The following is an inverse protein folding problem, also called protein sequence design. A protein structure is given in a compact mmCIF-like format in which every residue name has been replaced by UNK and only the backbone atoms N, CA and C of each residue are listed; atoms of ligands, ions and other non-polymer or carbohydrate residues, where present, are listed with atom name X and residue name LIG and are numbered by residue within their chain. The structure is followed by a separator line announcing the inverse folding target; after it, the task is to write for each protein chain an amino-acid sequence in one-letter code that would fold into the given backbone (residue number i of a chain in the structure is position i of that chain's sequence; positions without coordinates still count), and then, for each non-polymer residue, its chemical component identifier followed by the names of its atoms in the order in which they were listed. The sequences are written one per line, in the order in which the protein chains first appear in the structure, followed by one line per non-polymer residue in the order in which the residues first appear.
data_IF_689708544309
#
_entry.id   IF_689708544309
#
_cell.length_a   1.000
_cell.length_b   1.000
_cell.length_c   1.000
_cell.angle_alpha   90.00
_cell.angle_beta   90.00
_cell.angle_gamma   90.00
#
_symmetry.space_group_name_H-M   'P 1'
#
loop_
_entity.id
_entity.type
_entity.pdbx_description
1 polymer ?
#
# COMPACT_ATOMS: atom_id res chain seq x y z
N UNK A 1 -39.83 26.95 40.57
CA UNK A 1 -39.77 26.74 39.39
C UNK A 1 -40.31 25.56 38.81
N UNK A 2 -40.66 25.84 37.70
CA UNK A 2 -41.69 24.65 37.09
C UNK A 2 -40.75 23.51 36.55
N UNK A 3 -42.16 22.11 37.14
CA UNK A 3 -41.46 21.07 36.81
C UNK A 3 -43.16 20.20 35.60
N UNK A 4 -43.63 21.03 34.69
CA UNK A 4 -44.59 20.35 33.68
C UNK A 4 -44.99 19.42 32.73
N UNK A 5 -44.67 18.42 32.79
CA UNK A 5 -45.11 17.53 31.98
C UNK A 5 -45.77 17.45 30.40
N UNK A 6 -45.05 16.65 29.69
CA UNK A 6 -45.93 16.19 28.63
C UNK A 6 -45.93 16.79 26.85
N UNK A 7 -45.89 16.12 25.88
CA UNK A 7 -46.90 15.44 24.81
C UNK A 7 -46.51 14.75 23.98
N UNK A 8 -47.10 13.71 23.79
CA UNK A 8 -46.83 12.78 23.00
C UNK A 8 -47.78 12.77 21.44
N UNK A 9 -47.18 12.65 20.60
CA UNK A 9 -47.96 12.60 19.16
C UNK A 9 -47.67 11.61 18.06
N UNK A 10 -48.44 10.67 17.87
CA UNK A 10 -48.27 9.51 16.74
C UNK A 10 -49.27 10.16 16.01
N UNK A 11 -48.92 10.15 14.82
CA UNK A 11 -49.53 10.31 13.10
C UNK A 11 -48.57 9.49 11.86
N UNK A 12 -49.83 8.61 11.40
CA UNK A 12 -49.28 8.13 10.14
C UNK A 12 -49.76 8.32 9.25
N UNK A 13 -49.59 8.94 8.17
CA UNK A 13 -50.09 9.06 6.34
C UNK A 13 -49.57 8.27 5.54
N UNK A 14 -49.50 7.83 4.88
CA UNK A 14 -48.37 7.50 3.29
C UNK A 14 -49.19 8.27 1.78
N UNK A 15 -48.62 8.51 0.89
CA UNK A 15 -49.29 8.12 -0.23
C UNK A 15 -47.66 7.74 -1.30
N UNK A 16 -48.13 6.98 -1.71
CA UNK A 16 -47.20 5.70 -3.00
C UNK A 16 -46.72 7.25 -4.23
N UNK A 17 -45.39 6.96 -4.64
CA UNK A 17 -44.69 6.77 -5.82
C UNK A 17 -43.44 6.62 -5.84
N UNK A 18 -42.54 5.92 -6.89
CA UNK A 18 -41.44 6.10 -7.66
C UNK A 18 -40.00 6.30 -7.14
N UNK A 19 -39.44 5.33 -7.11
CA UNK A 19 -38.11 5.03 -7.14
C UNK A 19 -37.53 5.42 -7.70
N UNK A 20 -36.18 5.87 -7.31
CA UNK A 20 -34.57 5.11 -7.71
C UNK A 20 -33.32 5.37 -7.25
N UNK A 21 -32.86 4.39 -6.66
CA UNK A 21 -31.60 4.34 -6.18
C UNK A 21 -30.66 5.08 -5.01
N UNK A 22 -30.80 4.49 -3.74
CA UNK A 22 -29.80 4.50 -2.68
C UNK A 22 -29.52 3.44 -2.19
N UNK A 23 -27.92 2.95 -2.21
CA UNK A 23 -27.59 1.50 -1.39
C UNK A 23 -25.74 1.80 -1.10
N UNK A 24 -26.24 2.72 -0.01
CA UNK A 24 -25.27 2.74 1.12
C UNK A 24 -25.55 1.58 2.13
N UNK A 25 -24.85 0.45 2.72
CA UNK A 25 -25.04 0.09 3.88
C UNK A 25 -24.11 0.21 4.86
N UNK A 26 -24.99 1.39 5.57
CA UNK A 26 -24.40 1.27 7.05
C UNK A 26 -24.50 -0.18 7.87
N UNK A 27 -23.52 0.23 8.42
CA UNK A 27 -23.33 -1.41 9.53
C UNK A 27 -24.13 -0.84 10.97
N UNK A 28 -25.16 -0.87 11.51
CA UNK A 28 -26.03 -0.88 12.82
C UNK A 28 -25.37 -1.69 13.99
N UNK A 29 -24.36 -1.74 14.70
CA UNK A 29 -23.62 -2.65 15.90
C UNK A 29 -25.16 -2.75 16.76
N UNK A 30 -25.98 -4.04 16.56
CA UNK A 30 -27.19 -4.00 17.69
C UNK A 30 -26.44 -4.74 18.58
N UNK A 31 -26.23 -4.40 20.16
CA UNK A 31 -25.92 -4.75 21.30
C UNK A 31 -26.65 -6.46 21.11
N UNK A 32 -26.20 -7.50 21.27
CA UNK A 32 -26.36 -8.72 22.08
C UNK A 32 -26.09 -9.01 23.27
N UNK A 33 -28.11 -8.68 23.91
CA UNK A 33 -28.08 -9.66 25.35
C UNK A 33 -28.27 -11.48 24.74
N UNK A 34 -27.43 -12.13 25.52
CA UNK A 34 -27.10 -13.37 25.52
C UNK A 34 -28.16 -13.90 26.76
N UNK A 35 -29.57 -14.67 26.48
CA UNK A 35 -30.08 -15.01 27.60
C UNK A 35 -30.34 -16.63 26.16
N UNK A 36 -30.44 -18.05 26.64
CA UNK A 36 -30.81 -18.83 25.82
C UNK A 36 -30.92 -19.62 24.36
N UNK A 37 -29.70 -20.49 23.86
CA UNK A 37 -30.01 -21.29 23.13
C UNK A 37 -31.19 -21.30 22.63
N UNK A 38 -31.19 -20.68 21.50
CA UNK A 38 -31.85 -20.90 20.02
C UNK A 38 -32.01 -19.97 18.57
N UNK A 39 -31.04 -19.75 17.69
CA UNK A 39 -31.27 -18.72 16.82
C UNK A 39 -32.53 -19.43 15.53
N UNK A 40 -33.49 -18.77 15.85
CA UNK A 40 -34.40 -19.21 14.53
C UNK A 40 -34.36 -17.95 13.01
N UNK A 41 -33.53 -18.90 12.40
CA UNK A 41 -33.89 -17.36 11.09
C UNK A 41 -35.06 -17.93 10.12
N UNK A 42 -35.91 -17.34 10.15
CA UNK A 42 -36.81 -17.30 8.75
C UNK A 42 -36.43 -16.37 7.63
N UNK A 43 -35.84 -17.00 6.72
CA UNK A 43 -36.18 -16.94 5.00
C UNK A 43 -36.73 -16.80 4.74
N UNK A 44 -37.67 -16.36 3.63
CA UNK A 44 -38.78 -16.67 2.87
C UNK A 44 -37.78 -16.62 1.83
N UNK A 45 -37.42 -17.62 0.79
CA UNK A 45 -36.45 -17.70 -0.17
C UNK A 45 -37.86 -18.48 -1.76
N UNK A 46 -37.71 -17.82 -2.27
CA UNK A 46 -38.75 -18.05 -4.00
C UNK A 46 -37.76 -19.40 -4.68
N UNK A 47 -38.09 -20.06 -4.44
CA UNK A 47 -37.33 -20.97 -5.34
C UNK A 47 -37.37 -20.92 -7.15
N UNK A 48 -36.82 -21.68 -7.64
CA UNK A 48 -36.85 -23.36 -8.12
C UNK A 48 -36.00 -24.08 -7.94
N UNK A 49 -35.89 -25.26 -7.59
CA UNK A 49 -35.55 -26.07 -7.66
C UNK A 49 -34.58 -26.76 -7.18
N UNK A 50 -34.24 -27.29 -6.37
CA UNK A 50 -33.52 -28.78 -5.91
C UNK A 50 -34.37 -29.07 -4.55
N UNK A 51 -34.33 -30.24 -4.79
CA UNK A 51 -35.28 -31.07 -3.59
C UNK A 51 -34.23 -32.01 -2.46
N UNK A 52 -33.60 -31.88 -1.38
CA UNK A 52 -32.92 -32.80 -0.29
C UNK A 52 -34.24 -33.38 0.27
N UNK A 53 -34.32 -34.31 0.91
CA UNK A 53 -34.54 -34.95 2.17
C UNK A 53 -33.93 -35.15 3.29
N UNK A 54 -34.75 -34.81 4.08
CA UNK A 54 -34.05 -34.20 5.95
C UNK A 54 -33.85 -35.47 6.37
N UNK A 55 -32.53 -36.43 6.13
CA UNK A 55 -31.88 -36.93 7.53
C UNK A 55 -31.31 -35.91 8.06
N UNK A 56 -31.38 -36.06 9.43
CA UNK A 56 -30.72 -35.01 10.33
C UNK A 56 -29.33 -35.90 10.36
N UNK A 57 -28.38 -35.13 10.14
CA UNK A 57 -26.99 -35.24 10.44
C UNK A 57 -26.48 -34.38 11.46
N UNK A 58 -26.59 -35.37 12.69
CA UNK A 58 -26.61 -34.83 13.62
C UNK A 58 -24.49 -34.65 13.73
N UNK A 59 -24.00 -33.81 13.22
CA UNK A 59 -22.63 -33.53 13.73
C UNK A 59 -22.18 -32.77 14.91
N UNK A 60 -21.96 -33.65 16.09
CA UNK A 60 -21.50 -33.15 17.20
C UNK A 60 -20.11 -32.98 16.84
N UNK A 61 -19.57 -32.69 15.66
CA UNK A 61 -17.83 -32.33 15.43
C UNK A 61 -18.38 -31.13 14.75
N UNK A 62 -18.92 -30.28 14.21
CA UNK A 62 -19.07 -28.85 12.97
C UNK A 62 -18.41 -28.01 13.93
N UNK A 63 -18.94 -27.57 15.15
CA UNK A 63 -18.37 -26.36 15.99
C UNK A 63 -17.00 -26.25 15.81
N UNK A 64 -16.32 -27.43 15.90
CA UNK A 64 -14.69 -27.40 16.19
C UNK A 64 -14.20 -26.95 14.34
N UNK A 65 -15.13 -27.08 13.90
CA UNK A 65 -14.63 -27.56 12.70
C UNK A 65 -14.35 -25.85 11.21
N UNK A 66 -15.55 -25.68 11.89
CA UNK A 66 -16.39 -23.95 11.95
C UNK A 66 -15.13 -22.96 12.20
N UNK A 67 -14.93 -23.25 13.33
CA UNK A 67 -14.02 -22.36 14.00
C UNK A 67 -12.53 -22.49 13.54
N UNK A 68 -12.31 -23.87 13.16
CA UNK A 68 -10.70 -23.36 12.45
C UNK A 68 -10.62 -23.16 11.08
N UNK A 69 -11.67 -23.01 10.42
CA UNK A 69 -11.85 -22.35 9.29
C UNK A 69 -12.56 -21.12 8.76
N UNK A 70 -12.75 -20.53 10.36
CA UNK A 70 -13.17 -19.16 10.71
C UNK A 70 -11.79 -18.95 11.30
N UNK A 71 -10.78 -19.30 11.42
CA UNK A 71 -9.55 -18.66 11.52
C UNK A 71 -9.22 -18.08 10.67
N UNK A 72 -10.35 -16.96 9.78
CA UNK A 72 -9.50 -15.82 9.90
C UNK A 72 -8.35 -15.39 10.11
N UNK A 73 -7.33 -16.13 9.59
CA UNK A 73 -5.70 -15.73 9.99
C UNK A 73 -6.42 -14.06 9.40
N UNK A 74 -6.36 -13.31 10.90
CA UNK A 74 -6.03 -11.75 10.52
C UNK A 74 -4.67 -11.05 10.22
N UNK A 75 -4.33 -11.75 9.19
CA UNK A 75 -2.89 -11.32 8.42
C UNK A 75 -2.59 -9.86 8.89
N UNK A 76 -2.23 -9.38 9.92
CA UNK A 76 -2.25 -8.08 10.08
C UNK A 76 -1.64 -7.31 8.81
N UNK A 77 -1.88 -6.15 8.73
CA UNK A 77 -1.81 -5.54 7.51
C UNK A 77 -0.09 -5.20 7.28
N UNK A 78 0.38 -5.51 6.73
CA UNK A 78 1.76 -4.73 6.50
C UNK A 78 1.72 -3.57 6.29
N UNK A 79 3.17 -3.24 6.98
CA UNK A 79 3.22 -1.73 7.36
C UNK A 79 4.73 -1.19 6.79
N UNK A 80 3.99 -0.52 5.80
CA UNK A 80 5.14 0.19 4.79
C UNK A 80 5.49 1.66 5.73
N UNK A 81 6.75 1.64 5.52
CA UNK A 81 7.76 3.13 5.84
C UNK A 81 7.89 3.81 4.24
N UNK A 82 7.55 4.73 4.38
CA UNK A 82 7.91 5.40 2.45
C UNK A 82 8.62 6.78 2.85
N UNK A 83 9.82 6.44 2.11
CA UNK A 83 10.90 7.63 2.09
C UNK A 83 10.73 8.86 1.16
N UNK A 84 11.23 9.87 1.48
CA UNK A 84 10.45 10.82 0.12
C UNK A 84 11.63 12.28 0.74
N UNK A 85 11.94 13.16 -0.34
CA UNK A 85 13.00 14.11 -0.55
C UNK A 85 12.24 15.41 -1.32
N UNK A 86 10.96 15.16 -1.78
CA UNK A 86 10.51 16.20 -2.67
C UNK A 86 8.88 15.92 -3.12
N UNK A 87 8.08 16.52 -3.88
CA UNK A 87 6.79 16.19 -3.84
C UNK A 87 5.98 15.50 -3.44
N UNK A 88 6.89 14.21 -3.26
CA UNK A 88 5.64 12.50 -2.98
C UNK A 88 4.96 12.12 -3.66
N UNK A 89 5.00 12.42 -4.89
CA UNK A 89 3.58 12.12 -5.39
C UNK A 89 4.06 10.28 -5.75
N UNK A 90 4.78 9.52 -6.01
CA UNK A 90 4.46 8.43 -6.14
C UNK A 90 4.45 7.83 -4.45
N UNK A 91 4.83 8.54 -3.33
CA UNK A 91 4.21 8.23 -1.78
C UNK A 91 2.31 8.51 -1.79
N UNK A 92 2.29 9.67 -2.66
CA UNK A 92 0.47 10.01 -2.57
C UNK A 92 0.02 8.80 -3.47
N UNK A 93 0.60 7.99 -4.66
CA UNK A 93 -0.22 6.91 -5.36
C UNK A 93 -0.06 5.90 -4.72
N UNK A 94 0.92 5.96 -3.13
CA UNK A 94 1.04 3.97 -3.07
C UNK A 94 -0.31 4.47 -1.95
N UNK A 95 -0.23 5.66 -1.23
CA UNK A 95 -1.09 5.92 -0.03
C UNK A 95 -2.62 5.84 -0.54
N UNK A 96 -2.83 6.47 -1.43
CA UNK A 96 -4.40 6.30 -2.20
C UNK A 96 -5.07 5.03 -2.77
N UNK A 97 -3.96 4.23 -3.25
CA UNK A 97 -4.00 2.74 -3.60
C UNK A 97 -4.59 2.02 -2.52
N UNK A 98 -4.05 2.23 -1.12
CA UNK A 98 -4.02 2.17 0.38
C UNK A 98 -5.89 1.99 0.38
N UNK A 99 -5.76 3.32 0.44
CA UNK A 99 -7.31 3.84 0.67
C UNK A 99 -8.54 2.91 -0.16
N UNK A 100 -7.72 2.70 -1.42
CA UNK A 100 -8.86 2.11 -2.47
C UNK A 100 -8.82 0.76 -1.97
N UNK A 101 -8.05 -0.19 -1.44
CA UNK A 101 -8.26 -1.56 -1.21
C UNK A 101 -6.98 -1.83 -1.83
N UNK A 102 -6.77 -1.36 -3.01
CA UNK A 102 -5.80 -2.03 -4.22
C UNK A 102 -4.30 -2.64 -3.53
N UNK A 103 -4.08 -1.72 -2.81
CA UNK A 103 -2.56 -2.28 -1.55
C UNK A 103 -3.19 -2.65 0.20
N UNK A 104 -2.71 -3.81 -0.10
CA UNK A 104 -3.47 -4.66 1.40
C UNK A 104 -2.59 -4.29 2.61
N UNK A 105 -2.29 -2.90 2.48
CA UNK A 105 -1.36 -2.41 3.71
C UNK A 105 -1.55 -1.57 4.37
N UNK A 106 -0.95 -1.08 5.04
CA UNK A 106 -0.81 0.37 5.81
C UNK A 106 0.46 0.76 5.45
N UNK A 107 0.33 2.22 4.80
CA UNK A 107 1.21 3.41 5.05
C UNK A 107 1.76 4.00 6.88
N UNK A 108 2.55 3.32 7.38
CA UNK A 108 2.54 3.69 8.84
C UNK A 108 3.11 4.60 9.38
N UNK A 109 4.06 5.29 8.49
CA UNK A 109 5.22 6.37 8.61
C UNK A 109 5.72 6.91 7.42
N UNK A 110 5.64 8.17 7.37
CA UNK A 110 6.76 8.73 6.15
C UNK A 110 7.94 9.14 6.99
N UNK A 111 9.15 9.03 5.94
CA UNK A 111 10.56 9.54 6.42
C UNK A 111 11.09 10.59 5.76
N UNK A 112 11.96 11.66 6.00
CA UNK A 112 11.87 12.74 4.70
C UNK A 112 13.33 13.24 5.35
N UNK A 113 14.03 13.58 4.64
CA UNK A 113 15.59 14.34 4.95
C UNK A 113 14.95 16.20 4.56
N UNK A 114 13.91 16.51 4.28
CA UNK A 114 13.40 17.72 4.54
C UNK A 114 12.04 17.78 4.76
N UNK A 115 11.78 18.50 6.15
CA UNK A 115 10.67 18.88 6.63
C UNK A 115 9.32 19.29 6.10
N UNK A 116 10.19 20.42 5.19
CA UNK A 116 8.95 21.19 4.63
C UNK A 116 8.93 20.60 3.36
N UNK A 117 8.85 19.39 3.02
CA UNK A 117 8.88 18.89 1.08
C UNK A 117 7.40 18.69 1.23
N UNK A 118 6.90 18.37 -0.26
CA UNK A 118 5.51 18.16 -0.05
C UNK A 118 4.85 17.17 0.67
N UNK A 119 5.75 15.94 0.23
CA UNK A 119 5.35 14.49 0.40
C UNK A 119 5.23 14.92 2.54
N UNK A 120 6.22 15.33 3.06
CA UNK A 120 5.97 15.78 4.75
C UNK A 120 4.90 16.52 4.97
N UNK A 121 4.63 17.61 4.18
CA UNK A 121 3.16 17.98 4.32
C UNK A 121 2.12 17.41 3.99
N UNK A 122 1.57 16.54 2.86
CA UNK A 122 0.71 15.65 2.37
C UNK A 122 0.61 14.56 3.53
N UNK A 123 1.33 13.98 4.09
CA UNK A 123 1.59 13.17 5.06
C UNK A 123 1.03 13.45 6.63
N UNK A 124 1.20 14.75 7.02
CA UNK A 124 0.17 15.74 8.03
C UNK A 124 -0.98 16.10 8.12
N UNK A 125 -1.49 16.35 6.78
CA UNK A 125 -2.61 16.17 6.33
C UNK A 125 -3.22 15.10 6.39
N UNK A 126 -2.25 14.08 6.06
CA UNK A 126 -3.67 12.46 6.32
C UNK A 126 -2.94 11.57 7.51
N UNK A 127 -2.56 12.57 8.90
CA UNK A 127 -2.48 12.21 9.78
C UNK A 127 -1.55 11.34 10.13
N UNK A 128 -0.53 11.20 9.39
CA UNK A 128 0.89 9.98 8.83
C UNK A 128 1.92 10.69 9.68
N UNK A 129 2.29 9.95 10.60
CA UNK A 129 3.50 10.32 11.17
C UNK A 129 4.41 10.61 10.46
N UNK A 130 5.21 11.64 10.43
CA UNK A 130 6.35 11.97 9.75
C UNK A 130 8.07 12.04 10.88
N UNK A 131 9.18 11.43 10.37
CA UNK A 131 10.43 10.70 10.60
C UNK A 131 10.80 12.17 10.35
N UNK A 132 12.10 13.06 10.55
CA UNK A 132 12.98 13.73 9.76
C UNK A 132 14.16 12.95 10.09
N UNK A 133 14.86 12.52 9.12
CA UNK A 133 16.24 11.30 8.61
C UNK A 133 17.27 12.10 7.54
N UNK A 134 18.33 12.51 7.53
CA UNK A 134 19.60 12.27 8.69
C UNK A 134 19.22 13.30 9.44
N UNK A 135 19.64 13.08 10.63
CA UNK A 135 19.84 14.41 11.68
C UNK A 135 21.44 14.76 11.07
N UNK A 136 20.86 16.34 10.69
CA UNK A 136 22.18 17.28 10.17
C UNK A 136 23.05 17.05 11.38
N UNK A 137 24.61 17.39 10.85
CA UNK A 137 25.56 17.92 11.89
C UNK A 137 25.13 18.92 12.52
N UNK A 138 24.56 19.87 12.69
CA UNK A 138 24.59 21.07 13.07
C UNK A 138 22.82 21.26 13.65
N UNK A 139 22.55 20.12 13.96
CA UNK A 139 21.46 20.08 13.78
C UNK A 139 20.62 18.98 15.35
N UNK A 140 20.13 19.52 16.00
CA UNK A 140 19.90 18.75 17.18
C UNK A 140 18.25 17.54 16.98
N UNK A 141 17.77 18.04 15.32
CA UNK A 141 16.47 17.79 14.43
C UNK A 141 16.55 16.54 13.99
N UNK A 142 16.18 15.63 14.08
CA UNK A 142 16.76 14.23 13.24
C UNK A 142 16.72 13.20 13.81
N UNK A 143 16.75 11.90 13.09
CA UNK A 143 17.17 11.07 13.88
C UNK A 143 18.97 10.40 13.36
N UNK A 144 19.32 9.60 14.24
CA UNK A 144 20.33 8.81 14.11
C UNK A 144 20.57 7.75 12.98
N UNK A 145 21.15 7.12 12.49
CA UNK A 145 20.94 5.78 11.84
C UNK A 145 20.34 4.99 12.58
N UNK A 146 21.00 4.82 13.94
CA UNK A 146 20.52 3.61 15.12
C UNK A 146 19.17 3.93 15.77
N UNK A 147 19.16 5.54 15.69
CA UNK A 147 17.61 5.91 16.58
C UNK A 147 16.11 5.48 15.34
N UNK A 148 16.68 5.91 13.82
CA UNK A 148 15.99 5.47 12.39
C UNK A 148 15.40 3.76 12.94
N UNK A 149 16.46 3.10 12.96
CA UNK A 149 16.14 1.20 12.98
C UNK A 149 15.60 1.52 14.23
N UNK A 150 15.47 1.69 15.52
CA UNK A 150 14.57 1.42 16.63
C UNK A 150 13.05 2.33 16.12
N UNK A 151 13.15 3.38 15.34
CA UNK A 151 11.83 4.14 15.33
C UNK A 151 10.95 2.68 14.54
N UNK A 152 11.60 2.56 13.51
CA UNK A 152 11.05 1.85 11.93
C UNK A 152 10.72 0.59 13.20
N UNK A 153 11.38 -0.15 13.93
CA UNK A 153 11.17 -1.22 14.87
C UNK A 153 9.68 -1.49 15.31
N UNK A 154 9.89 -0.02 16.10
CA UNK A 154 8.36 0.42 17.32
C UNK A 154 7.38 0.50 15.95
N UNK A 155 7.70 1.09 15.12
CA UNK A 155 6.33 1.13 14.11
C UNK A 155 6.23 -0.16 13.65
N UNK A 156 6.69 -1.42 13.52
CA UNK A 156 6.45 -2.71 13.05
C UNK A 156 6.52 -2.81 11.37
N UNK A 157 7.30 -1.88 10.86
CA UNK A 157 7.74 -1.80 9.92
C UNK A 157 8.02 -3.16 9.13
N UNK A 158 7.00 -3.71 8.11
CA UNK A 158 7.58 -4.98 7.16
C UNK A 158 8.22 -4.45 5.52
N UNK A 159 8.14 -3.44 5.22
CA UNK A 159 8.83 -2.88 3.88
C UNK A 159 9.16 -1.59 3.68
N UNK A 160 10.23 -0.80 3.50
CA UNK A 160 11.06 0.68 3.26
C UNK A 160 10.37 0.80 1.63
N UNK A 161 9.64 1.61 0.90
CA UNK A 161 9.97 2.45 -0.40
C UNK A 161 10.22 3.39 -0.40
N UNK A 162 11.55 3.73 -1.09
CA UNK A 162 12.27 5.06 -1.54
C UNK A 162 11.11 5.36 -2.48
N UNK A 163 10.82 6.32 -2.19
CA UNK A 163 9.65 7.24 -3.45
C UNK A 163 10.10 8.83 -3.81
N UNK A 164 11.40 8.48 -4.41
CA UNK A 164 12.15 9.87 -4.66
C UNK A 164 13.09 10.53 -3.56
N UNK A 165 13.53 9.48 -2.75
CA UNK A 165 14.59 10.01 -1.39
C UNK A 165 16.05 9.82 -2.07
N UNK A 166 16.29 11.15 -1.37
CA UNK A 166 17.61 11.53 -2.27
C UNK A 166 19.13 11.20 -1.76
N UNK A 167 19.01 10.46 -0.05
CA UNK A 167 20.20 10.28 0.51
C UNK A 167 20.38 8.77 0.50
N UNK A 168 21.81 8.59 0.54
CA UNK A 168 22.40 6.98 0.02
C UNK A 168 21.69 6.41 1.78
N UNK A 169 20.98 4.84 1.50
CA UNK A 169 20.23 4.60 2.93
C UNK A 169 21.90 4.00 3.54
N UNK A 170 21.71 4.00 4.61
CA UNK A 170 22.73 3.82 5.63
C UNK A 170 22.69 2.10 5.80
N UNK A 171 23.96 1.77 5.52
CA UNK A 171 23.77 -0.09 6.11
C UNK A 171 23.64 -0.71 7.43
N UNK A 172 23.25 0.31 8.17
CA UNK A 172 22.57 0.17 9.22
C UNK A 172 21.19 -0.45 9.44
N UNK A 173 20.65 -0.03 8.38
CA UNK A 173 19.31 0.17 7.77
C UNK A 173 19.12 -1.08 7.26
N UNK A 174 20.10 -1.15 5.81
CA UNK A 174 19.88 -2.18 5.25
C UNK A 174 20.03 -3.46 5.48
N UNK A 175 21.26 -3.74 6.92
CA UNK A 175 21.00 -4.65 7.75
C UNK A 175 20.11 -5.06 8.56
N UNK A 176 19.06 -4.10 9.16
CA UNK A 176 18.20 -4.05 10.12
C UNK A 176 17.04 -4.95 8.93
N UNK A 177 16.84 -4.00 8.11
CA UNK A 177 15.76 -4.80 7.10
C UNK A 177 15.99 -5.20 6.01
N UNK A 178 16.47 -6.76 6.00
CA UNK A 178 17.27 -7.34 4.80
C UNK A 178 15.89 -8.27 3.75
N UNK A 179 16.21 -7.46 2.49
CA UNK A 179 15.28 -7.97 1.41
C UNK A 179 13.66 -7.04 1.64
N UNK A 180 14.02 -6.26 2.45
CA UNK A 180 12.58 -5.31 2.67
C UNK A 180 12.85 -3.96 2.69
N UNK A 181 13.51 -3.34 2.18
CA UNK A 181 13.74 -1.95 1.10
C UNK A 181 14.17 -2.07 -0.22
N UNK A 182 13.10 -1.42 -0.95
CA UNK A 182 12.84 -1.28 -2.50
C UNK A 182 12.96 0.52 -2.76
N UNK A 183 13.63 0.57 -4.21
CA UNK A 183 13.84 2.01 -4.40
C UNK A 183 13.44 2.08 -5.60
N UNK A 184 12.58 2.89 -6.51
CA UNK A 184 11.86 3.60 -7.83
C UNK A 184 13.13 4.55 -8.52
N UNK A 185 13.86 4.01 -9.47
CA UNK A 185 14.55 4.77 -10.15
C UNK A 185 14.11 5.05 -11.95
N UNK A 186 14.40 6.53 -11.85
CA UNK A 186 13.25 6.93 -13.44
C UNK A 186 13.76 6.57 -14.80
N UNK A 187 15.10 5.25 -14.61
CA UNK A 187 15.45 4.93 -15.89
C UNK A 187 15.30 3.33 -15.67
N UNK A 188 15.45 2.62 -16.93
CA UNK A 188 15.80 1.46 -17.32
C UNK A 188 17.28 0.98 -16.82
N UNK A 189 17.18 0.88 -15.42
CA UNK A 189 18.51 0.02 -14.96
C UNK A 189 19.46 -1.24 -15.49
N UNK A 190 20.75 -1.31 -15.54
CA UNK A 190 21.42 -0.79 -15.26
C UNK A 190 21.96 1.06 -16.06
N UNK A 191 21.20 1.36 -16.54
CA UNK A 191 21.49 2.43 -17.90
C UNK A 191 20.85 3.53 -16.98
N UNK A 192 21.85 4.62 -16.59
CA UNK A 192 21.50 6.09 -15.94
C UNK A 192 21.39 6.04 -14.84
N UNK A 193 21.75 4.77 -13.98
CA UNK A 193 21.81 4.13 -12.80
C UNK A 193 23.29 5.16 -11.98
N UNK A 194 23.10 5.12 -10.67
CA UNK A 194 24.19 5.01 -10.10
C UNK A 194 24.15 7.07 -9.46
N UNK A 195 25.19 7.49 -8.57
CA UNK A 195 25.36 8.79 -8.29
C UNK A 195 25.46 9.87 -9.37
N UNK A 196 24.47 10.44 -8.88
CA UNK A 196 24.56 11.70 -9.67
C UNK A 196 23.04 11.79 -11.14
N UNK A 197 22.58 10.57 -10.86
CA UNK A 197 21.59 10.82 -11.63
C UNK A 197 19.98 10.50 -10.79
N UNK A 198 19.72 11.63 -10.79
CA UNK A 198 18.10 11.83 -10.51
C UNK A 198 17.52 12.80 -10.44
N UNK A 199 16.12 12.91 -10.37
CA UNK A 199 15.54 14.11 -10.62
C UNK A 199 15.31 13.92 -12.40
N UNK A 200 15.52 15.36 -12.61
CA UNK A 200 15.26 15.51 -14.14
C UNK A 200 16.84 15.26 -15.02
N UNK A 201 17.94 15.46 -14.23
CA UNK A 201 19.05 14.78 -14.81
C UNK A 201 19.00 13.70 -15.67
N UNK A 202 18.36 12.44 -14.50
CA UNK A 202 17.64 11.28 -15.58
C UNK A 202 17.83 11.21 -16.16
N UNK A 203 16.33 12.02 -16.70
CA UNK A 203 15.68 12.45 -18.24
C UNK A 203 16.68 12.80 -19.12
N UNK A 204 17.63 14.32 -18.87
CA UNK A 204 18.27 14.68 -19.51
C UNK A 204 18.99 13.72 -20.00
N UNK A 205 20.24 12.94 -19.77
CA UNK A 205 20.80 12.22 -19.75
C UNK A 205 20.21 10.65 -20.73
N UNK A 206 18.76 10.94 -20.47
CA UNK A 206 18.32 9.81 -21.67
C UNK A 206 18.37 10.45 -22.86
N UNK A 207 17.62 11.43 -22.82
CA UNK A 207 17.27 12.40 -23.94
C UNK A 207 18.74 12.45 -24.74
N UNK A 208 19.82 13.14 -24.28
CA UNK A 208 21.22 13.38 -24.88
C UNK A 208 21.95 12.32 -25.17
N UNK A 209 21.36 10.93 -24.64
CA UNK A 209 21.78 9.78 -25.04
C UNK A 209 21.32 9.23 -26.48
N UNK A 210 20.32 9.40 -27.36
CA UNK A 210 19.70 9.38 -28.32
C UNK A 210 18.56 8.20 -27.57
N UNK A 211 18.48 7.73 -26.43
CA UNK A 211 17.80 5.70 -26.43
C UNK A 211 16.41 6.14 -27.09
N UNK A 212 15.48 5.42 -27.55
CA UNK A 212 14.16 5.19 -27.88
C UNK A 212 13.31 5.23 -26.87
N UNK A 213 13.68 4.39 -25.69
CA UNK A 213 13.04 3.70 -24.42
C UNK A 213 13.79 4.39 -23.46
N UNK A 214 12.36 4.46 -22.42
CA UNK A 214 13.12 4.56 -21.07
C UNK A 214 11.81 4.41 -19.84
N UNK A 215 11.82 4.62 -19.05
CA UNK A 215 11.13 4.19 -17.89
C UNK A 215 11.08 4.30 -16.34
N UNK A 216 10.55 3.20 -15.54
CA UNK A 216 11.12 2.87 -14.16
C UNK A 216 11.67 2.08 -13.97
N UNK A 217 12.41 1.77 -12.82
CA UNK A 217 12.80 0.24 -12.51
C UNK A 217 12.48 0.21 -11.09
N UNK A 218 11.85 -0.25 -10.34
CA UNK A 218 11.77 -1.03 -9.14
C UNK A 218 13.27 -2.23 -8.63
N UNK A 219 14.26 -1.98 -7.62
CA UNK A 219 15.00 -2.88 -7.43
C UNK A 219 14.76 -2.73 -5.67
N UNK A 220 15.62 -4.29 -5.11
CA UNK A 220 15.88 -4.12 -4.09
C UNK A 220 17.38 -3.48 -3.41
N UNK A 221 17.23 -2.55 -2.61
CA UNK A 221 18.44 -1.82 -2.33
C UNK A 221 19.76 -2.33 -1.23
N UNK A 222 20.75 -2.28 -1.99
CA UNK A 222 21.56 -2.75 -1.58
C UNK A 222 22.82 -1.19 -0.94
N UNK A 223 24.21 -1.61 0.32
CA UNK A 223 24.88 -0.22 0.42
C UNK A 223 25.04 0.38 -0.81
N UNK A 224 24.73 0.33 -2.05
CA UNK A 224 25.21 1.09 -3.24
C UNK A 224 24.32 1.85 -4.16
N UNK A 225 24.28 3.34 -4.79
CA UNK A 225 23.17 3.71 -5.47
C UNK A 225 22.79 2.35 -6.44
N UNK A 226 21.85 2.02 -6.67
CA UNK A 226 21.50 1.90 -8.09
C UNK A 226 21.98 0.72 -8.54
N UNK A 227 22.39 -0.31 -7.65
CA UNK A 227 23.14 -1.85 -8.00
C UNK A 227 22.55 -3.20 -7.57
N UNK A 228 21.70 -2.90 -6.76
CA UNK A 228 20.58 -4.01 -6.00
C UNK A 228 19.66 -4.39 -7.07
N UNK A 229 19.31 -5.52 -6.61
CA UNK A 229 18.76 -6.61 -7.71
C UNK A 229 17.10 -6.11 -8.19
N UNK A 230 16.91 -5.79 -9.73
CA UNK A 230 15.97 -5.87 -10.13
C UNK A 230 14.88 -6.31 -9.80
N UNK A 231 13.93 -5.77 -9.60
CA UNK A 231 12.26 -6.36 -9.33
C UNK A 231 11.60 -6.19 -9.83
N UNK A 232 11.44 -5.05 -10.75
CA UNK A 232 10.17 -4.72 -11.72
C UNK A 232 11.08 -3.26 -13.04
N UNK A 233 10.28 -3.27 -14.04
CA UNK A 233 10.70 -2.50 -15.11
C UNK A 233 9.43 -1.80 -16.01
N UNK A 234 8.73 -0.81 -15.97
CA UNK A 234 8.13 -0.05 -16.87
C UNK A 234 8.87 0.68 -17.66
N UNK A 235 8.29 0.20 -19.19
CA UNK A 235 8.80 0.65 -20.10
C UNK A 235 8.13 1.55 -21.02
N UNK A 236 8.70 3.07 -21.27
CA UNK A 236 7.83 4.20 -22.26
C UNK A 236 8.85 4.64 -23.35
N UNK A 237 8.26 5.17 -24.58
CA UNK A 237 8.47 5.25 -25.61
C UNK A 237 8.89 6.94 -25.04
N UNK A 238 10.80 6.67 -25.72
CA UNK A 238 11.10 8.70 -26.11
C UNK A 238 10.72 9.12 -27.25
N UNK A 239 10.16 9.73 -27.73
CA UNK A 239 9.89 10.72 -28.60
C UNK A 239 10.48 11.59 -29.04
N UNK A 240 10.35 11.31 -30.56
CA UNK A 240 11.60 12.15 -31.25
C UNK A 240 11.57 13.75 -30.64
N UNK A 241 10.33 14.30 -30.36
CA UNK A 241 9.95 15.87 -29.68
C UNK A 241 10.08 15.97 -27.92
N UNK A 242 10.64 14.64 -27.44
CA UNK A 242 10.39 14.63 -26.20
C UNK A 242 11.46 15.98 -25.87
N UNK A 243 11.00 16.87 -24.88
CA UNK A 243 11.84 17.62 -24.00
C UNK A 243 11.96 16.60 -22.38
N UNK A 244 13.08 16.69 -21.98
CA UNK A 244 13.60 15.98 -20.54
C UNK A 244 12.30 16.23 -19.48
N UNK A 245 11.75 17.14 -19.46
CA UNK A 245 10.37 17.00 -18.48
C UNK A 245 9.21 16.50 -19.29
N UNK A 246 8.78 16.20 -20.51
CA UNK A 246 7.74 15.60 -20.80
C UNK A 246 7.96 14.15 -21.22
N UNK A 247 9.28 13.73 -20.80
CA UNK A 247 9.82 12.46 -20.50
C UNK A 247 9.17 11.88 -19.28
N UNK A 248 9.99 12.81 -18.24
CA UNK A 248 9.71 12.64 -16.90
C UNK A 248 8.15 12.64 -16.38
N UNK A 249 7.56 13.56 -17.08
CA UNK A 249 6.55 13.10 -16.71
C UNK A 249 5.39 11.93 -17.32
N UNK A 250 5.83 11.10 -18.37
CA UNK A 250 5.59 9.85 -19.09
C UNK A 250 6.20 8.82 -17.85
N UNK A 251 7.55 8.72 -18.10
CA UNK A 251 8.14 7.69 -16.67
C UNK A 251 7.60 8.39 -15.21
N UNK A 252 6.80 9.29 -15.26
CA UNK A 252 6.53 9.24 -13.57
C UNK A 252 4.66 8.99 -13.47
N UNK A 253 4.38 8.90 -14.49
CA UNK A 253 3.13 8.28 -14.31
C UNK A 253 2.88 6.75 -14.69
N UNK A 254 4.05 6.22 -15.31
CA UNK A 254 4.60 4.37 -15.29
C UNK A 254 5.17 4.40 -14.38
N UNK A 255 6.13 5.23 -13.46
CA UNK A 255 6.49 5.18 -11.97
C UNK A 255 5.47 4.85 -10.79
N UNK A 256 3.78 5.41 -10.94
CA UNK A 256 2.91 5.62 -9.77
C UNK A 256 2.15 4.01 -10.13
N UNK A 257 1.73 3.68 -11.24
CA UNK A 257 1.48 2.42 -11.62
C UNK A 257 2.53 1.29 -11.03
N UNK A 258 3.47 0.85 -11.53
CA UNK A 258 4.86 0.28 -10.87
C UNK A 258 4.81 0.24 -9.60
N UNK A 259 4.62 1.39 -9.15
CA UNK A 259 5.12 1.30 -7.11
C UNK A 259 4.24 0.66 -6.55
N UNK A 260 2.54 1.10 -6.60
CA UNK A 260 1.27 0.78 -6.67
C UNK A 260 1.52 -1.04 -6.81
N UNK A 261 1.49 -1.84 -7.95
CA UNK A 261 1.51 -2.95 -8.76
C UNK A 261 2.51 -3.87 -7.35
N UNK A 262 3.97 -3.31 -7.26
CA UNK A 262 5.11 -3.80 -6.06
C UNK A 262 4.45 -3.84 -4.78
N UNK A 263 4.24 -2.55 -4.35
CA UNK A 263 3.32 -2.51 -2.89
C UNK A 263 2.21 -3.29 -2.67
N UNK A 264 1.43 -3.64 -3.78
CA UNK A 264 0.80 -4.96 -3.63
C UNK A 264 1.13 -5.92 -3.62
N UNK A 265 2.11 -6.57 -4.59
CA UNK A 265 2.81 -8.05 -4.10
C UNK A 265 3.71 -7.88 -2.88
N UNK A 266 4.10 -6.73 -2.38
CA UNK A 266 5.03 -7.15 -0.63
C UNK A 266 3.94 -7.48 -0.09
N UNK A 267 2.44 -6.65 0.27
CA UNK A 267 1.28 -7.11 1.21
C UNK A 267 0.46 -8.19 0.64
N UNK A 268 0.57 -8.76 -0.10
CA UNK A 268 0.15 -10.02 -0.79
C UNK A 268 0.97 -11.29 -0.28
N UNK A 269 2.40 -11.08 -0.24
CA UNK A 269 3.59 -11.91 -0.15
C UNK A 269 3.58 -12.86 -1.08
N UNK A 270 3.69 -11.93 -2.76
CA UNK A 270 4.35 -12.57 -3.95
C UNK A 270 5.37 -12.29 -4.24
N UNK A 271 6.70 -11.94 -3.65
CA UNK A 271 8.01 -11.96 -3.75
C UNK A 271 8.17 -13.20 -3.51
N UNK A 272 8.87 -13.41 -4.29
CA UNK A 272 9.65 -14.96 -4.54
C UNK A 272 11.18 -14.68 -4.83
N UNK A 273 12.18 -15.20 -3.98
CA UNK A 273 13.90 -15.18 -4.33
C UNK A 273 13.87 -16.54 -4.66
N UNK A 274 14.79 -16.24 -6.21
CA UNK A 274 15.47 -16.91 -6.51
C UNK A 274 16.68 -16.88 -6.14
N UNK A 275 16.88 -18.61 -6.43
CA UNK A 275 18.56 -18.89 -5.49
C UNK A 275 19.65 -17.88 -5.66
N UNK A 276 20.14 -17.71 -7.07
CA UNK A 276 20.72 -16.54 -6.81
C UNK A 276 20.47 -15.32 -6.98
N UNK A 277 19.68 -14.82 -5.73
CA UNK A 277 18.58 -13.50 -5.56
C UNK A 277 18.33 -12.70 -6.13
N UNK A 278 17.62 -13.04 -7.25
CA UNK A 278 16.69 -12.44 -7.74
C UNK A 278 15.07 -12.47 -7.43
N UNK A 279 14.75 -11.53 -7.10
CA UNK A 279 13.44 -11.38 -6.64
C UNK A 279 12.77 -11.25 -7.67
N UNK A 280 11.39 -12.00 -7.55
CA UNK A 280 10.23 -12.55 -8.84
C UNK A 280 9.02 -11.61 -8.28
N UNK A 281 8.33 -11.52 -8.70
CA UNK A 281 6.75 -11.13 -8.59
C UNK A 281 6.14 -11.99 -9.18
N UNK A 282 4.97 -12.88 -8.46
CA UNK A 282 4.52 -14.30 -8.72
C UNK A 282 2.94 -13.82 -8.80
N UNK A 283 2.91 -14.18 -10.27
CA UNK A 283 1.31 -13.81 -10.19
C UNK A 283 0.31 -14.15 -9.95
N UNK A 284 -1.24 -13.37 -9.72
CA UNK A 284 -2.77 -13.74 -9.00
C UNK A 284 -3.02 -14.59 -9.44
N UNK A 285 -3.28 -14.78 -10.46
CA UNK A 285 -4.08 -15.49 -11.65
C UNK A 285 -3.49 -17.13 -11.58
N UNK A 286 -1.71 -16.94 -12.21
CA UNK A 286 -1.06 -18.47 -12.41
C UNK A 286 0.07 -18.61 -11.30
N UNK A 287 -0.10 -19.04 -10.13
CA UNK A 287 0.81 -19.54 -9.19
C UNK A 287 2.23 -19.99 -9.51
N UNK A 288 2.52 -20.56 -11.02
CA UNK A 288 3.94 -20.67 -11.67
C UNK A 288 4.37 -19.93 -12.69
N UNK A 289 3.54 -18.55 -12.90
CA UNK A 289 3.99 -17.39 -13.77
C UNK A 289 4.21 -16.49 -13.04
N UNK A 290 5.60 -16.14 -13.20
CA UNK A 290 6.71 -15.00 -12.45
C UNK A 290 6.76 -13.53 -13.52
N UNK A 291 6.42 -12.46 -12.88
CA UNK A 291 6.52 -11.04 -13.58
C UNK A 291 7.91 -10.64 -13.23
#
# INVERSE_FOLDING_TARGET
MEAQRLYFKLSSTIPTSQIQYQRTPFIQILHKASTNNNITLKGSFLKPHVSFDPKVLKCTNCLQRIEREVAIIQLRKKKIAVFVSGSGSNFRSIYEATLEGIVHGEVAVLVTNKDDCGGAKYAREQDIPVILFPKAKNSSVGLSEEDLVDALRAFNIDFILLAGYLKLIPTELVRAFPRSIFNIHPSLLPAFGGKGYYGIKVHKAVIDSGARYSGPTIHHVDEHYDTGRILAQGVVPVLANDTAETLAARVLHEEHKLYVEVAAALCEERIVWREDGVPLIRSKEDPDHYK
#
